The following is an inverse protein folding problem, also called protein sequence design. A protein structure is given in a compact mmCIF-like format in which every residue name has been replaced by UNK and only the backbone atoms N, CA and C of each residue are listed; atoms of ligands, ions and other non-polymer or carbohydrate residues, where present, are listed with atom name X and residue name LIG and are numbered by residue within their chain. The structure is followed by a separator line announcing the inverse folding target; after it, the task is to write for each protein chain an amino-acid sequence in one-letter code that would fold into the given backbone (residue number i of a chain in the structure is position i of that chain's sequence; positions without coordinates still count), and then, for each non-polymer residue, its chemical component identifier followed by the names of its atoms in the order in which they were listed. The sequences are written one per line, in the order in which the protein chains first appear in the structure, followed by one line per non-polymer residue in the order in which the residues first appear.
data_IF_740896942186
#
_entry.id   IF_740896942186
#
_cell.length_a   1.000
_cell.length_b   1.000
_cell.length_c   1.000
_cell.angle_alpha   90.00
_cell.angle_beta   90.00
_cell.angle_gamma   90.00
#
_symmetry.space_group_name_H-M   'P 1'
#
loop_
_entity.id
_entity.type
_entity.pdbx_description
1 polymer ?
#
# COMPACT_ATOMS: atom_id res chain seq x y z
N UNK A 1 -16.09 -9.20 12.19
CA UNK A 1 -16.17 -9.93 10.71
C UNK A 1 -15.01 -10.34 10.15
N UNK A 2 -13.79 -10.42 10.11
CA UNK A 2 -13.22 -11.43 10.04
C UNK A 2 -12.26 -12.05 10.85
N UNK A 3 -13.28 -13.27 11.00
CA UNK A 3 -13.11 -14.11 11.43
C UNK A 3 -11.65 -15.31 11.28
N UNK A 4 -11.10 -16.39 11.87
CA UNK A 4 -10.43 -17.60 11.23
C UNK A 4 -11.16 -18.44 10.68
N UNK A 5 -12.78 -18.43 11.06
CA UNK A 5 -13.79 -19.19 10.25
C UNK A 5 -14.15 -18.62 9.08
N UNK A 6 -13.78 -17.71 8.99
CA UNK A 6 -14.19 -16.50 7.42
C UNK A 6 -13.32 -16.74 6.64
N UNK A 7 -11.93 -16.57 6.94
CA UNK A 7 -10.94 -17.02 5.90
C UNK A 7 -11.02 -18.51 5.59
N UNK A 8 -11.05 -19.15 6.15
CA UNK A 8 -10.99 -21.16 5.84
C UNK A 8 -12.21 -21.32 5.23
N UNK A 9 -13.28 -20.54 5.31
CA UNK A 9 -14.91 -21.00 4.31
C UNK A 9 -14.49 -20.45 3.04
N UNK A 10 -13.74 -18.98 3.09
CA UNK A 10 -13.34 -17.81 1.61
C UNK A 10 -12.01 -19.16 0.95
N UNK A 11 -11.47 -19.34 1.92
CA UNK A 11 -10.64 -20.51 1.39
C UNK A 11 -10.73 -21.84 0.36
N UNK A 12 -11.61 -22.23 1.34
CA UNK A 12 -12.35 -23.36 0.40
C UNK A 12 -13.28 -23.39 -0.58
N UNK A 13 -14.21 -22.02 -0.92
CA UNK A 13 -14.45 -21.77 -1.70
C UNK A 13 -13.58 -21.14 -3.23
N UNK A 14 -12.66 -20.83 -2.54
CA UNK A 14 -11.78 -20.24 -3.64
C UNK A 14 -11.42 -21.40 -4.44
N UNK A 15 -10.43 -22.22 -3.93
CA UNK A 15 -10.36 -23.63 -3.99
C UNK A 15 -11.33 -24.56 -4.62
N UNK A 16 -12.30 -24.00 -4.59
CA UNK A 16 -13.59 -24.78 -4.89
C UNK A 16 -13.84 -24.50 -6.84
N UNK A 17 -13.72 -22.95 -6.65
CA UNK A 17 -13.80 -22.11 -7.91
C UNK A 17 -12.75 -22.92 -8.91
N UNK A 18 -11.39 -23.12 -8.71
CA UNK A 18 -10.49 -23.90 -9.48
C UNK A 18 -9.24 -23.17 -9.50
N UNK A 19 -8.92 -22.26 -8.12
CA UNK A 19 -7.77 -21.38 -7.91
C UNK A 19 -6.30 -22.38 -8.26
N UNK A 20 -4.96 -22.22 -8.30
CA UNK A 20 -4.18 -23.23 -8.57
C UNK A 20 -3.26 -22.78 -7.10
N UNK A 21 -3.47 -21.58 -6.66
CA UNK A 21 -2.80 -20.55 -5.17
C UNK A 21 -3.82 -19.79 -4.74
N UNK A 22 -3.75 -19.67 -3.43
CA UNK A 22 -4.11 -18.88 -2.58
C UNK A 22 -3.21 -17.74 -1.91
N UNK A 23 -3.83 -16.47 -1.96
CA UNK A 23 -3.09 -15.70 -1.66
C UNK A 23 -3.02 -15.14 -0.09
N UNK A 24 -2.49 -15.02 0.90
CA UNK A 24 -2.78 -13.40 2.18
C UNK A 24 -2.14 -12.56 2.39
N UNK A 25 -2.96 -11.78 1.77
CA UNK A 25 -2.65 -10.18 1.48
C UNK A 25 -2.91 -10.09 2.97
N UNK A 26 -1.45 -9.36 3.57
CA UNK A 26 -1.69 -8.13 4.26
C UNK A 26 -0.52 -6.60 4.09
N UNK A 27 -1.47 -6.27 3.34
CA UNK A 27 -0.99 -4.80 2.82
C UNK A 27 -0.52 -3.48 4.32
N UNK A 28 -1.41 -3.82 5.14
CA UNK A 28 -1.34 -2.86 6.19
C UNK A 28 -0.01 -3.17 7.17
N UNK A 29 0.29 -4.33 6.87
CA UNK A 29 1.13 -5.14 8.31
C UNK A 29 0.45 -5.70 9.54
N UNK A 30 -1.09 -5.70 9.44
CA UNK A 30 -1.68 -6.06 10.60
C UNK A 30 -1.75 -7.67 11.38
N UNK A 31 -0.95 -8.43 10.82
CA UNK A 31 -1.31 -9.47 10.84
C UNK A 31 -0.44 -10.13 11.76
N UNK A 32 -0.17 -10.23 13.45
CA UNK A 32 0.58 -10.34 14.18
C UNK A 32 1.50 -11.84 13.79
N UNK A 33 2.58 -12.54 14.57
CA UNK A 33 3.34 -13.52 13.99
C UNK A 33 2.45 -14.67 14.47
N UNK A 34 2.04 -14.65 15.78
CA UNK A 34 0.96 -15.66 16.25
C UNK A 34 -0.68 -16.01 15.36
N UNK A 35 -0.78 -15.11 14.90
CA UNK A 35 -2.33 -15.23 14.33
C UNK A 35 -1.96 -15.49 12.68
N UNK A 36 -0.24 -15.17 12.42
CA UNK A 36 -0.23 -15.84 11.25
C UNK A 36 -0.26 -17.24 11.06
N UNK A 37 0.76 -17.85 12.72
CA UNK A 37 0.61 -19.32 12.94
C UNK A 37 -0.74 -19.97 12.72
N UNK A 38 -1.59 -19.80 13.52
CA UNK A 38 -2.75 -19.69 13.43
C UNK A 38 -3.40 -20.26 12.28
N UNK A 39 -3.73 -19.15 11.17
CA UNK A 39 -4.20 -19.07 10.07
C UNK A 39 -3.37 -19.64 9.39
N UNK A 40 -2.39 -19.72 9.06
CA UNK A 40 -1.94 -21.08 8.27
C UNK A 40 -1.84 -22.08 8.26
N UNK A 41 -1.69 -22.68 9.57
CA UNK A 41 -1.76 -23.96 10.17
C UNK A 41 -3.56 -23.92 9.41
N UNK A 42 -4.49 -23.45 9.93
CA UNK A 42 -6.02 -23.93 9.55
C UNK A 42 -6.13 -23.47 8.26
N UNK A 43 -5.62 -22.90 7.69
CA UNK A 43 -5.55 -23.24 5.80
C UNK A 43 -4.83 -24.07 5.40
N UNK A 44 -3.90 -24.62 5.82
CA UNK A 44 -3.55 -26.02 5.52
C UNK A 44 -3.88 -27.11 5.66
N UNK A 45 -4.61 -26.75 6.92
CA UNK A 45 -5.91 -28.29 7.40
C UNK A 45 -6.88 -28.21 6.13
N UNK A 46 -7.69 -27.25 5.59
CA UNK A 46 -8.76 -26.95 4.94
C UNK A 46 -8.87 -26.89 3.58
N UNK A 47 -7.61 -26.62 2.92
CA UNK A 47 -6.98 -26.36 1.09
C UNK A 47 -5.80 -27.28 0.84
N UNK A 48 -6.17 -28.29 -0.54
CA UNK A 48 -4.70 -28.61 -0.87
C UNK A 48 -3.96 -27.99 -1.78
N UNK A 49 -4.40 -26.27 -1.73
CA UNK A 49 -3.55 -25.66 -3.20
C UNK A 49 -2.65 -24.58 -2.46
N UNK A 50 -1.46 -24.46 -2.97
CA UNK A 50 -0.42 -23.67 -2.10
C UNK A 50 -1.01 -22.17 -1.49
N UNK A 51 -0.09 -21.97 -0.66
CA UNK A 51 -0.88 -20.84 0.01
C UNK A 51 0.40 -19.62 0.14
N UNK A 52 0.03 -18.65 0.17
CA UNK A 52 1.53 -17.88 -0.20
C UNK A 52 1.08 -16.56 0.77
N UNK A 53 1.99 -15.92 1.41
CA UNK A 53 2.04 -15.03 2.48
C UNK A 53 2.92 -13.57 1.59
N UNK A 54 1.78 -12.77 1.35
CA UNK A 54 2.00 -11.43 0.99
C UNK A 54 1.97 -10.30 1.98
N UNK A 55 2.91 -10.28 2.52
CA UNK A 55 3.02 -8.98 3.74
C UNK A 55 3.98 -8.04 3.67
N UNK A 56 3.51 -6.67 4.30
CA UNK A 56 4.37 -5.84 4.12
C UNK A 56 5.21 -5.85 5.74
N UNK A 57 6.08 -4.35 5.58
CA UNK A 57 6.90 -4.33 6.53
C UNK A 57 5.95 -3.38 7.94
N UNK A 58 5.33 -2.31 6.82
CA UNK A 58 4.95 -0.83 8.07
C UNK A 58 4.97 -1.20 9.42
N UNK A 59 4.18 -1.78 9.88
CA UNK A 59 4.31 -2.00 11.73
C UNK A 59 5.56 -2.50 11.90
N UNK A 60 7.06 -2.78 11.14
CA UNK A 60 7.92 -3.66 11.53
C UNK A 60 7.74 -5.56 12.15
N UNK A 61 6.40 -6.01 11.89
CA UNK A 61 6.23 -7.25 12.27
C UNK A 61 6.41 -8.23 11.11
N UNK A 62 6.89 -7.78 10.10
CA UNK A 62 6.74 -8.53 8.96
C UNK A 62 7.79 -10.05 8.74
N UNK A 63 9.22 -9.83 8.99
CA UNK A 63 10.43 -10.87 8.88
C UNK A 63 9.50 -11.97 10.07
N UNK A 64 8.96 -11.33 11.51
CA UNK A 64 8.16 -12.40 12.44
C UNK A 64 7.20 -13.08 12.15
N UNK A 65 5.80 -12.36 11.52
CA UNK A 65 5.24 -12.75 10.93
C UNK A 65 5.37 -14.10 9.73
N UNK A 66 6.41 -13.75 9.01
CA UNK A 66 6.84 -14.73 8.15
C UNK A 66 7.03 -15.93 8.80
N UNK A 67 8.57 -15.44 9.51
CA UNK A 67 9.02 -16.63 10.36
C UNK A 67 7.79 -17.73 11.14
N UNK A 68 6.62 -16.66 11.59
CA UNK A 68 5.75 -17.82 12.04
C UNK A 68 4.59 -18.45 11.07
N UNK A 69 4.43 -17.75 9.70
CA UNK A 69 3.81 -18.52 8.55
C UNK A 69 4.62 -19.71 8.37
N UNK A 70 6.25 -19.94 8.24
CA UNK A 70 6.99 -20.76 7.64
C UNK A 70 6.93 -21.91 8.74
N UNK A 71 6.77 -21.53 10.33
CA UNK A 71 7.02 -22.78 10.75
C UNK A 71 5.21 -23.18 11.02
N UNK A 72 4.41 -22.80 10.20
CA UNK A 72 3.28 -23.21 10.46
C UNK A 72 3.02 -23.85 9.05
N UNK A 73 3.90 -23.88 8.23
CA UNK A 73 3.59 -24.50 6.60
C UNK A 73 2.86 -23.84 5.27
N UNK A 74 3.72 -22.45 5.83
CA UNK A 74 3.06 -21.90 4.73
C UNK A 74 4.11 -21.77 3.37
N UNK A 75 3.91 -21.88 1.48
CA UNK A 75 4.36 -22.75 0.62
C UNK A 75 5.35 -21.33 0.00
N UNK A 76 4.70 -20.36 0.28
CA UNK A 76 5.55 -19.21 -0.17
C UNK A 76 5.19 -17.90 0.74
N UNK A 77 6.45 -17.16 0.69
CA UNK A 77 6.83 -16.06 1.01
C UNK A 77 7.49 -15.25 0.44
N UNK A 78 6.67 -13.65 -0.30
CA UNK A 78 7.03 -12.47 -0.83
C UNK A 78 8.29 -11.46 0.18
N UNK A 79 9.17 -11.39 -0.78
CA UNK A 79 10.38 -10.51 -0.13
C UNK A 79 11.11 -9.91 -0.93
N UNK A 80 11.86 -8.60 -0.80
CA UNK A 80 12.59 -7.78 -1.37
C UNK A 80 13.97 -8.09 -1.21
N UNK A 81 14.69 -7.78 -1.93
CA UNK A 81 16.22 -7.44 -1.85
C UNK A 81 16.13 -5.87 -1.10
N UNK A 82 17.32 -6.00 0.23
CA UNK A 82 17.30 -4.86 0.94
C UNK A 82 17.55 -3.78 1.19
N UNK A 83 17.80 -3.20 -0.28
CA UNK A 83 17.97 -2.16 -1.17
C UNK A 83 16.36 -1.52 -1.00
N UNK A 84 15.18 -2.33 -1.55
CA UNK A 84 14.24 -2.23 -1.75
C UNK A 84 13.30 -2.88 -0.64
N UNK A 85 13.12 -3.02 0.81
CA UNK A 85 12.80 -3.29 1.38
C UNK A 85 12.15 -2.48 2.81
N UNK A 86 11.50 -3.05 3.38
CA UNK A 86 11.18 -2.54 4.66
C UNK A 86 10.16 -1.09 4.35
N UNK A 87 9.60 -0.51 5.13
CA UNK A 87 8.41 0.28 5.05
C UNK A 87 7.35 0.27 4.77
N UNK A 88 6.59 0.21 3.80
CA UNK A 88 5.23 0.34 3.11
C UNK A 88 6.22 -1.23 1.85
N UNK A 89 7.63 -1.59 2.11
CA UNK A 89 7.70 -2.61 0.62
C UNK A 89 7.56 -4.14 1.78
N UNK A 90 8.05 -5.11 1.19
CA UNK A 90 8.34 -6.38 1.56
C UNK A 90 9.12 -6.42 2.76
N UNK A 91 9.25 -7.43 3.84
CA UNK A 91 10.83 -7.86 4.42
C UNK A 91 11.60 -8.38 3.76
N UNK A 92 12.75 -7.99 3.88
CA UNK A 92 14.02 -8.30 3.00
C UNK A 92 14.80 -9.66 3.61
N UNK A 93 14.97 -10.32 2.19
CA UNK A 93 15.31 -11.87 2.04
C UNK A 93 16.54 -12.32 2.66
N UNK A 94 17.77 -11.37 2.69
CA UNK A 94 18.80 -11.85 3.09
C UNK A 94 19.11 -12.54 4.57
N UNK A 95 17.66 -11.51 5.52
CA UNK A 95 18.41 -11.98 6.73
C UNK A 95 17.18 -13.62 6.88
N UNK A 96 16.21 -13.66 6.16
CA UNK A 96 15.30 -14.68 6.31
C UNK A 96 16.07 -16.05 5.77
N UNK A 97 17.10 -16.28 4.70
CA UNK A 97 17.77 -17.04 4.31
C UNK A 97 18.77 -17.45 5.40
N UNK A 98 19.55 -16.25 6.11
CA UNK A 98 20.50 -16.58 7.45
C UNK A 98 19.63 -17.54 8.17
N UNK A 99 17.84 -16.79 8.71
CA UNK A 99 17.39 -17.58 9.56
C UNK A 99 16.81 -19.02 9.44
N UNK A 100 16.65 -19.38 8.07
CA UNK A 100 16.21 -20.58 7.64
C UNK A 100 17.27 -21.47 7.30
N UNK A 101 18.49 -20.97 7.26
CA UNK A 101 19.64 -21.67 6.81
C UNK A 101 20.24 -23.00 8.30
N UNK A 102 19.38 -22.53 9.53
CA UNK A 102 19.42 -23.12 10.42
C UNK A 102 18.21 -24.41 10.37
N UNK A 103 17.44 -24.46 9.86
CA UNK A 103 16.30 -25.41 9.72
C UNK A 103 16.19 -26.20 8.47
N UNK A 104 14.73 -27.47 8.59
CA UNK A 104 14.91 -28.06 7.57
C UNK A 104 14.04 -27.21 6.47
N UNK A 105 13.93 -25.72 6.88
CA UNK A 105 12.98 -25.37 5.74
C UNK A 105 14.07 -24.34 4.85
N UNK A 106 15.66 -24.75 4.40
CA UNK A 106 16.42 -24.10 3.96
C UNK A 106 15.72 -23.09 2.26
N UNK A 107 16.52 -22.34 1.98
CA UNK A 107 15.72 -21.50 0.73
C UNK A 107 16.26 -21.70 -0.43
N UNK A 108 17.64 -22.49 -0.55
CA UNK A 108 18.54 -22.94 -1.73
C UNK A 108 19.00 -21.70 -1.73
N UNK A 109 19.06 -20.62 -1.60
CA UNK A 109 19.48 -19.39 -2.41
C UNK A 109 21.22 -19.44 -1.58
N UNK A 110 21.80 -18.81 -2.50
CA UNK A 110 23.41 -18.49 -2.07
C UNK A 110 22.95 -17.07 -1.39
N UNK A 111 23.77 -17.02 -0.26
CA UNK A 111 23.90 -15.35 0.36
C UNK A 111 24.74 -14.84 -0.10
N UNK A 112 25.88 -15.19 -0.89
CA UNK A 112 26.77 -13.62 -1.34
C UNK A 112 25.50 -13.80 -2.80
N UNK A 113 25.51 -14.77 -3.59
CA UNK A 113 24.88 -14.16 -5.04
C UNK A 113 23.71 -13.16 -4.67
N UNK A 114 23.09 -12.93 -3.45
CA UNK A 114 21.68 -12.67 -2.88
C UNK A 114 22.38 -10.89 -2.62
N UNK A 115 23.18 -10.93 -1.84
CA UNK A 115 24.49 -9.68 -1.45
C UNK A 115 24.68 -8.87 -2.32
N UNK A 116 25.28 -9.66 -3.58
CA UNK A 116 25.83 -9.15 -4.47
C UNK A 116 25.15 -8.39 -5.48
N UNK A 117 23.71 -9.27 -6.09
CA UNK A 117 22.47 -8.22 -6.23
C UNK A 117 22.05 -6.79 -5.73
N UNK A 118 22.05 -7.19 -4.59
CA UNK A 118 21.44 -6.33 -3.39
C UNK A 118 22.45 -5.41 -3.91
N UNK A 119 23.88 -5.21 -3.56
CA UNK A 119 25.00 -4.37 -4.07
C UNK A 119 24.99 -3.67 -5.37
N UNK A 120 24.31 -4.33 -6.53
CA UNK A 120 24.24 -4.21 -7.75
C UNK A 120 23.10 -3.27 -7.56
N UNK A 121 22.46 -3.76 -7.73
CA UNK A 121 20.91 -2.59 -7.38
C UNK A 121 20.79 -1.64 -6.56
N UNK A 122 21.62 -1.77 -4.89
CA UNK A 122 21.22 -0.78 -4.73
C UNK A 122 22.94 0.81 -5.45
N UNK A 123 23.38 0.20 -5.98
CA UNK A 123 24.29 1.30 -6.90
C UNK A 123 23.49 1.94 -8.09
N UNK A 124 22.55 0.84 -8.59
CA UNK A 124 21.77 1.37 -9.89
C UNK A 124 20.80 1.97 -9.41
N UNK A 125 19.79 1.96 -8.12
CA UNK A 125 19.41 3.12 -7.35
C UNK A 125 19.73 4.51 -6.73
N UNK A 126 21.38 4.49 -6.74
CA UNK A 126 22.19 5.71 -6.27
C UNK A 126 22.18 6.21 -7.45
N UNK A 127 22.81 5.27 -8.76
CA UNK A 127 23.18 6.29 -9.54
C UNK A 127 22.06 7.04 -10.45
N UNK A 128 20.65 6.29 -10.80
CA UNK A 128 19.54 6.75 -11.76
C UNK A 128 18.36 6.55 -11.33
N UNK A 129 17.91 6.46 -9.98
CA UNK A 129 16.52 6.65 -9.02
C UNK A 129 16.72 7.67 -7.93
N UNK A 130 17.99 7.79 -7.25
CA UNK A 130 17.68 8.79 -6.26
C UNK A 130 16.71 9.42 -5.91
N UNK A 131 16.11 9.94 -6.96
CA UNK A 131 15.19 11.56 -7.14
C UNK A 131 14.04 10.72 -6.91
N UNK A 132 13.96 9.40 -6.61
CA UNK A 132 12.42 8.62 -6.62
C UNK A 132 12.27 7.61 -5.18
N UNK A 133 13.82 7.61 -4.82
CA UNK A 133 13.78 7.05 -3.33
C UNK A 133 12.75 8.27 -2.34
N UNK A 134 12.40 7.46 -1.59
CA UNK A 134 11.60 7.94 -0.27
C UNK A 134 13.16 8.58 0.60
N UNK A 135 12.74 10.05 1.17
CA UNK A 135 13.38 10.64 1.88
C UNK A 135 14.16 9.85 3.14
N UNK A 136 15.05 9.64 3.59
CA UNK A 136 15.83 9.13 4.86
C UNK A 136 15.05 9.70 6.11
N UNK A 137 14.16 10.98 5.86
CA UNK A 137 13.59 11.20 7.15
C UNK A 137 12.30 10.67 7.75
N UNK A 138 12.07 9.65 6.86
CA UNK A 138 11.00 8.84 7.36
C UNK A 138 11.47 7.58 8.03
N UNK A 139 10.70 7.38 9.52
CA UNK A 139 10.62 6.59 9.81
C UNK A 139 10.80 5.00 8.91
N UNK A 140 11.33 3.38 9.18
CA UNK A 140 11.48 2.65 8.26
C UNK A 140 10.56 1.41 8.96
N UNK A 141 9.96 2.44 10.39
CA UNK A 141 8.35 1.45 10.52
C UNK A 141 7.56 2.38 11.18
N UNK A 142 6.19 2.00 11.19
CA UNK A 142 5.57 3.47 11.35
C UNK A 142 4.39 2.28 12.34
N UNK A 143 4.76 2.85 13.58
CA UNK A 143 3.80 1.82 14.22
C UNK A 143 2.43 2.07 15.17
N UNK A 144 2.29 3.21 14.31
CA UNK A 144 1.06 4.19 14.31
C UNK A 144 -0.18 3.28 13.84
N UNK A 145 -0.22 2.28 12.53
CA UNK A 145 -1.14 1.56 11.72
C UNK A 145 -1.27 0.73 12.52
N UNK A 146 -0.88 -0.05 13.49
CA UNK A 146 -1.08 -0.71 14.57
C UNK A 146 -2.64 -0.45 15.68
N UNK A 147 -2.89 0.90 15.46
CA UNK A 147 -3.75 1.46 16.28
C UNK A 147 -4.89 2.38 15.03
N UNK A 148 -4.75 2.94 13.75
CA UNK A 148 -5.61 3.17 12.55
C UNK A 148 -5.81 2.19 11.64
N UNK A 149 -4.78 1.27 11.50
CA UNK A 149 -5.32 0.52 10.67
C UNK A 149 -4.75 0.79 9.32
N UNK A 150 -4.35 1.84 8.87
CA UNK A 150 -4.30 2.28 7.37
C UNK A 150 -3.21 1.90 6.84
N UNK A 151 -3.13 1.31 5.58
CA UNK A 151 -2.12 0.79 4.96
C UNK A 151 -1.00 2.18 4.71
N UNK A 152 -0.05 2.20 5.00
CA UNK A 152 1.11 3.20 4.93
C UNK A 152 1.22 3.73 3.81
N UNK A 153 0.84 3.04 2.46
CA UNK A 153 0.45 3.91 1.19
C UNK A 153 -0.70 4.66 0.84
N UNK A 154 -1.35 4.02 1.38
CA UNK A 154 -3.00 4.59 1.51
C UNK A 154 -2.86 6.36 2.80
N UNK A 155 -2.00 5.86 3.42
CA UNK A 155 -1.72 7.23 4.57
C UNK A 155 -0.76 8.36 3.76
N UNK A 156 0.03 7.93 2.71
CA UNK A 156 0.48 8.96 1.57
C UNK A 156 -0.11 9.26 0.48
N UNK A 157 -0.84 8.41 -0.08
CA UNK A 157 -2.19 9.04 -0.90
C UNK A 157 -3.30 10.32 -0.47
N UNK A 158 -3.53 10.12 1.41
CA UNK A 158 -3.83 10.88 1.94
C UNK A 158 -3.33 12.02 2.11
N UNK A 159 -2.07 12.10 2.61
CA UNK A 159 -1.82 13.54 2.83
C UNK A 159 -1.24 14.05 1.20
N UNK A 160 -0.81 13.96 0.35
CA UNK A 160 -0.74 14.03 -1.50
C UNK A 160 -2.30 15.01 -1.39
N UNK A 161 -3.32 13.88 -1.25
CA UNK A 161 -4.57 14.92 -1.18
C UNK A 161 -5.03 16.01 -0.52
N UNK A 162 -4.77 15.90 0.89
CA UNK A 162 -4.80 16.96 1.47
C UNK A 162 -3.97 17.84 1.05
N UNK A 163 -2.53 18.25 1.09
CA UNK A 163 -1.46 18.95 0.68
C UNK A 163 -2.09 19.63 -0.48
N UNK A 164 -2.95 19.26 -1.49
CA UNK A 164 -3.45 19.90 -2.81
C UNK A 164 -4.51 20.08 -2.35
N UNK A 165 -5.68 20.11 -1.35
CA UNK A 165 -6.29 20.71 -1.07
C UNK A 165 -6.06 22.12 0.54
N UNK A 166 -4.81 21.81 0.37
CA UNK A 166 -3.98 22.93 1.72
C UNK A 166 -4.82 22.68 3.03
N UNK A 167 -5.10 21.61 3.15
CA UNK A 167 -5.89 21.24 4.41
C UNK A 167 -4.70 19.94 5.11
N UNK A 168 -3.51 19.80 5.34
CA UNK A 168 -2.74 18.99 6.02
C UNK A 168 -2.99 19.04 7.43
N UNK A 169 -3.57 20.02 8.21
CA UNK A 169 -3.82 19.78 9.21
C UNK A 169 -5.39 18.88 9.70
N UNK A 170 -6.11 18.08 8.65
CA UNK A 170 -7.06 17.40 8.82
C UNK A 170 -6.89 16.01 8.73
N UNK A 171 -5.50 15.61 8.46
CA UNK A 171 -5.27 14.69 8.41
C UNK A 171 -5.55 13.80 10.07
N UNK A 172 -5.70 14.03 11.07
CA UNK A 172 -6.49 13.67 12.39
C UNK A 172 -7.71 13.33 11.90
N UNK A 173 -8.34 14.16 11.38
CA UNK A 173 -9.83 14.07 11.46
C UNK A 173 -10.14 12.76 10.43
N UNK A 174 -9.76 13.08 9.01
CA UNK A 174 -9.38 12.11 8.13
C UNK A 174 -9.14 10.63 9.07
N UNK A 175 -8.43 10.83 9.49
CA UNK A 175 -7.93 9.58 9.95
C UNK A 175 -9.17 8.85 11.22
N UNK A 176 -10.00 9.59 12.17
CA UNK A 176 -11.46 9.38 12.78
C UNK A 176 -12.70 9.18 11.68
N UNK A 177 -12.31 9.24 10.72
CA UNK A 177 -13.65 9.49 9.72
C UNK A 177 -13.66 8.03 8.63
N UNK A 178 -12.03 7.78 8.28
CA UNK A 178 -12.46 6.95 7.97
C UNK A 178 -13.22 5.39 7.99
N UNK A 179 -12.44 5.04 9.35
CA UNK A 179 -13.17 3.48 10.25
C UNK A 179 -14.93 4.02 10.12
N UNK A 180 -15.44 5.02 10.15
CA UNK A 180 -17.18 5.50 9.95
C UNK A 180 -17.48 5.07 7.98
N UNK A 181 -16.77 5.67 7.91
CA UNK A 181 -16.57 5.65 5.99
C UNK A 181 -16.76 4.34 5.76
N UNK A 182 -15.71 3.38 5.94
CA UNK A 182 -15.74 1.80 5.51
C UNK A 182 -16.93 1.06 6.56
N UNK A 183 -17.59 1.71 7.73
CA UNK A 183 -18.39 0.77 8.19
C UNK A 183 -19.67 1.13 7.45
N UNK A 184 -19.62 2.36 6.95
CA UNK A 184 -21.33 2.65 6.07
C UNK A 184 -21.25 1.83 4.87
N UNK A 185 -19.97 1.53 4.34
CA UNK A 185 -19.28 0.92 2.58
C UNK A 185 -19.77 -0.79 3.04
N UNK A 186 -20.14 -0.78 4.26
CA UNK A 186 -19.88 -2.91 4.46
C UNK A 186 -19.00 -3.50 4.65
N UNK A 187 -17.64 -2.77 5.29
CA UNK A 187 -16.10 -2.63 5.48
C UNK A 187 -15.50 -3.67 4.80
N UNK A 188 -15.38 -3.22 3.48
CA UNK A 188 -14.12 -3.73 2.42
C UNK A 188 -12.81 -3.69 2.50
N UNK A 189 -12.42 -4.74 2.67
CA UNK A 189 -10.60 -4.70 3.19
C UNK A 189 -10.04 -3.82 2.42
N UNK A 190 -9.11 -3.06 2.94
CA UNK A 190 -8.34 -1.98 2.66
C UNK A 190 -7.36 -2.16 2.18
N UNK A 191 -7.66 -2.98 0.67
CA UNK A 191 -6.47 -2.99 -0.45
C UNK A 191 -6.65 -2.64 -1.59
N UNK A 192 -5.76 -2.24 -2.41
CA UNK A 192 -6.29 -1.57 -3.51
C UNK A 192 -7.02 -2.41 -4.42
N UNK A 193 -8.28 -1.79 -4.95
CA UNK A 193 -8.21 -0.25 -4.94
C UNK A 193 -9.31 0.38 -4.61
N UNK A 194 -9.97 -0.46 -3.20
CA UNK A 194 -10.97 0.03 -2.41
C UNK A 194 -10.34 0.92 -1.11
N UNK A 195 -8.89 0.58 -0.71
CA UNK A 195 -8.34 1.31 0.19
C UNK A 195 -8.86 2.83 -0.38
N UNK A 196 -8.11 2.89 -1.60
CA UNK A 196 -8.04 4.73 -2.37
C UNK A 196 -9.61 5.17 -2.30
N UNK A 197 -10.16 4.15 -2.99
CA UNK A 197 -11.50 4.88 -3.00
C UNK A 197 -12.38 5.38 -1.32
N UNK A 198 -12.24 4.49 -0.81
CA UNK A 198 -12.76 4.84 0.98
C UNK A 198 -11.54 6.11 1.43
N UNK A 199 -10.20 5.79 1.30
CA UNK A 199 -9.83 7.13 1.33
C UNK A 199 -10.21 8.40 0.88
N UNK A 200 -10.11 8.22 -0.38
CA UNK A 200 -11.30 10.15 -0.96
C UNK A 200 -12.13 10.24 -0.41
N UNK A 201 -12.99 9.16 -0.15
CA UNK A 201 -14.27 9.49 0.47
C UNK A 201 -14.18 10.47 1.69
N UNK A 202 -13.56 9.53 2.63
CA UNK A 202 -13.27 10.20 3.61
C UNK A 202 -12.26 11.48 3.80
N UNK A 203 -11.73 11.85 3.27
CA UNK A 203 -11.10 13.23 2.85
C UNK A 203 -12.36 13.78 2.21
N UNK A 204 -13.39 13.26 1.51
CA UNK A 204 -14.33 14.62 1.17
C UNK A 204 -15.34 14.84 2.05
N UNK A 205 -15.75 13.45 3.05
CA UNK A 205 -16.68 13.58 4.21
C UNK A 205 -15.89 14.63 5.09
N UNK A 206 -14.56 14.78 5.22
CA UNK A 206 -13.88 16.13 6.25
C UNK A 206 -14.41 17.21 5.32
N UNK A 207 -13.86 17.31 4.36
CA UNK A 207 -13.60 18.83 3.99
C UNK A 207 -14.91 19.49 3.02
N UNK A 208 -16.08 18.47 3.12
CA UNK A 208 -16.96 19.17 2.24
C UNK A 208 -18.44 18.72 2.65
N UNK A 209 -17.98 17.87 4.04
CA UNK A 209 -19.67 17.17 4.62
C UNK A 209 -19.86 15.71 4.16
N UNK A 210 -20.27 14.77 5.22
CA UNK A 210 -20.38 12.95 5.15
C UNK A 210 -21.25 13.22 4.03
N UNK A 211 -20.62 12.86 2.50
CA UNK A 211 -21.06 12.53 1.72
C UNK A 211 -21.91 13.30 0.56
N UNK A 212 -21.62 14.71 1.01
CA UNK A 212 -22.30 16.04 -0.07
C UNK A 212 -21.29 15.67 -1.16
N UNK A 213 -20.09 15.45 -1.29
CA UNK A 213 -19.10 15.25 -2.23
C UNK A 213 -18.68 13.21 -2.54
N UNK A 214 -19.36 13.24 -3.56
CA UNK A 214 -19.44 11.72 -3.91
C UNK A 214 -18.77 11.75 -4.99
N UNK A 215 -17.40 10.68 -5.26
CA UNK A 215 -16.67 10.37 -6.44
C UNK A 215 -17.38 9.36 -7.25
N UNK A 216 -17.25 9.35 -8.93
CA UNK A 216 -17.53 8.65 -9.90
C UNK A 216 -17.54 7.04 -8.82
N UNK A 217 -15.68 6.53 -8.55
CA UNK A 217 -16.08 4.98 -7.59
C UNK A 217 -16.59 4.97 -6.92
N UNK A 218 -16.85 5.94 -5.74
CA UNK A 218 -18.02 5.20 -4.67
C UNK A 218 -19.26 5.32 -5.56
N UNK A 219 -19.94 5.73 -6.13
CA UNK A 219 -21.06 5.30 -6.67
C UNK A 219 -21.08 4.14 -7.18
N UNK A 220 -20.03 3.46 -8.35
CA UNK A 220 -19.45 2.01 -9.13
C UNK A 220 -19.51 1.00 -7.61
N UNK A 221 -19.24 1.63 -6.81
CA UNK A 221 -18.52 1.06 -5.67
C UNK A 221 -19.61 0.14 -4.68
N UNK A 222 -20.87 1.58 -4.39
CA UNK A 222 -21.86 0.99 -4.53
C UNK A 222 -23.18 0.89 -4.62
N UNK A 223 -22.72 0.92 -6.15
CA UNK A 223 -23.71 -0.03 -7.19
C UNK A 223 -23.32 -1.32 -7.39
N UNK A 224 -22.13 -1.94 -6.94
CA UNK A 224 -22.06 -2.86 -7.25
C UNK A 224 -20.96 -3.27 -7.92
N UNK A 225 -20.08 -2.60 -8.66
CA UNK A 225 -19.37 -2.37 -9.68
C UNK A 225 -18.30 -3.39 -9.32
N UNK A 226 -17.91 -3.39 -8.20
CA UNK A 226 -16.23 -3.64 -7.33
C UNK A 226 -16.81 -5.14 -6.29
N UNK A 227 -18.14 -6.17 -6.86
CA UNK A 227 -18.54 -6.99 -6.07
C UNK A 227 -19.27 -6.69 -4.73
N UNK A 228 -19.60 -7.87 -3.86
CA UNK A 228 -20.27 -7.32 -2.66
C UNK A 228 -19.79 -6.91 -1.80
N UNK A 229 -19.71 -6.42 -1.18
CA UNK A 229 -19.03 -5.94 -0.07
C UNK A 229 -19.06 -7.00 1.24
N UNK A 230 -18.29 -7.25 2.42
CA UNK A 230 -18.48 -8.70 3.35
C UNK A 230 -19.95 -8.24 4.02
N UNK A 231 -19.87 -7.07 4.39
CA UNK A 231 -21.70 -7.13 5.30
C UNK A 231 -22.73 -5.91 4.49
N UNK A 232 -23.71 -5.45 4.58
CA UNK A 232 -24.58 -4.59 4.37
C UNK A 232 -24.24 -3.50 4.67
N UNK A 233 -24.01 -2.50 3.51
CA UNK A 233 -24.00 -0.99 3.06
C UNK A 233 -25.10 -0.36 3.93
N UNK A 234 -24.72 0.91 4.60
CA UNK A 234 -25.64 1.79 5.31
C UNK A 234 -26.55 2.15 3.96
N UNK A 235 -28.17 1.73 4.59
CA UNK A 235 -28.96 1.87 3.23
C UNK A 235 -29.46 3.84 2.76
N UNK A 236 -29.25 4.35 4.46
CA UNK A 236 -29.43 6.02 3.97
C UNK A 236 -27.96 6.45 3.08
N UNK A 237 -27.18 5.91 3.20
CA UNK A 237 -25.56 6.30 2.71
C UNK A 237 -26.28 5.90 0.88
N UNK A 238 -26.36 4.74 0.85
CA UNK A 238 -26.95 4.05 -0.44
C UNK A 238 -27.36 4.98 -1.31
N UNK A 239 -28.54 5.41 -0.87
CA UNK A 239 -29.50 5.91 -1.15
C UNK A 239 -29.03 7.62 -1.68
N UNK A 240 -28.50 8.15 -0.29
CA UNK A 240 -27.58 9.26 -1.25
C UNK A 240 -26.59 9.61 -2.04
N UNK A 241 -25.73 7.84 -2.08
CA UNK A 241 -24.65 8.40 -3.57
C UNK A 241 -25.36 7.64 -4.54
N UNK A 242 -26.62 6.67 -4.56
CA UNK A 242 -26.76 6.31 -5.87
C UNK A 242 -27.82 7.17 -6.68
N UNK A 243 -28.29 8.38 -5.97
CA UNK A 243 -29.11 9.18 -5.77
C UNK A 243 -28.53 9.91 -7.72
N UNK A 244 -29.57 9.74 -8.61
CA UNK A 244 -29.25 9.87 -10.18
C UNK A 244 -27.84 9.27 -10.82
N UNK A 245 -27.93 8.53 -10.46
CA UNK A 245 -26.53 7.45 -10.53
C UNK A 245 -27.00 7.12 -12.29
N UNK A 246 -26.20 7.09 -13.20
CA UNK A 246 -26.69 6.96 -14.65
C UNK A 246 -26.77 5.49 -14.52
N UNK A 247 -26.86 4.17 -13.75
CA UNK A 247 -26.97 2.43 -13.71
C UNK A 247 -28.02 2.40 -13.13
N UNK A 248 -28.82 3.20 -12.29
CA UNK A 248 -29.97 3.03 -11.48
C UNK A 248 -29.52 3.23 -10.34
N UNK A 249 -29.99 3.52 -8.96
CA UNK A 249 -30.05 4.19 -7.61
C UNK A 249 -30.16 3.03 -6.72
N UNK A 250 -30.37 1.82 -7.03
CA UNK A 250 -30.67 0.41 -6.74
C UNK A 250 -29.39 -0.13 -6.97
N UNK A 251 -28.75 -1.17 -6.00
CA UNK A 251 -27.47 -1.98 -5.97
C UNK A 251 -27.76 -2.55 -6.90
N UNK A 252 -26.74 -3.35 -7.58
CA UNK A 252 -27.04 -4.32 -8.52
C UNK A 252 -26.81 -5.67 -7.76
N UNK A 253 -27.20 -7.00 -8.47
CA UNK A 253 -27.25 -8.16 -7.81
C UNK A 253 -25.66 -8.96 -8.73
N UNK A 254 -25.97 -8.44 -10.07
CA UNK A 254 -25.42 -8.96 -11.08
C UNK A 254 -23.48 -9.09 -11.29
N UNK A 255 -22.95 -9.97 -11.73
CA UNK A 255 -21.78 -9.65 -11.51
C UNK A 255 -21.65 -8.92 -12.08
N UNK A 256 -20.25 -7.91 -11.82
CA UNK A 256 -19.77 -6.90 -12.55
C UNK A 256 -19.41 -7.52 -14.17
N UNK A 257 -18.66 -8.18 -13.85
CA UNK A 257 -18.36 -8.81 -15.56
C UNK A 257 -19.19 -9.35 -16.86
N UNK A 258 -20.76 -9.51 -16.02
CA UNK A 258 -21.46 -9.71 -16.95
C UNK A 258 -22.21 -8.22 -17.48
N UNK A 259 -21.62 -7.17 -16.61
CA UNK A 259 -22.79 -6.10 -16.78
C UNK A 259 -21.97 -4.66 -17.80
N UNK A 260 -20.29 -5.27 -17.19
CA UNK A 260 -19.42 -4.53 -17.99
C UNK A 260 -18.94 -4.42 -19.61
N UNK A 261 -18.91 -3.45 -20.62
CA UNK A 261 -19.09 -3.73 -22.00
C UNK A 261 -17.30 -4.24 -21.84
N UNK A 262 -16.47 -5.25 -22.99
CA UNK A 262 -15.45 -5.09 -23.19
C UNK A 262 -14.69 -3.64 -23.50
N UNK A 263 -13.77 -3.49 -23.32
CA UNK A 263 -12.72 -2.15 -23.71
C UNK A 263 -11.95 -2.26 -24.42
N UNK A 264 -11.21 -3.49 -24.83
CA UNK A 264 -9.84 -3.71 -25.84
C UNK A 264 -10.57 -3.15 -26.74
N UNK A 265 -11.34 -3.40 -27.80
CA UNK A 265 -11.22 -2.83 -28.68
C UNK A 265 -11.86 -1.35 -28.91
N UNK A 266 -12.71 -0.98 -27.91
CA UNK A 266 -12.42 0.58 -28.40
C UNK A 266 -10.75 1.15 -27.83
N UNK A 267 -10.13 0.33 -26.85
CA UNK A 267 -8.53 0.66 -26.64
C UNK A 267 -7.78 0.89 -27.85
N UNK A 268 -7.87 -0.12 -28.78
CA UNK A 268 -7.35 -0.22 -29.85
C UNK A 268 -7.43 0.84 -31.02
N UNK A 269 -8.87 1.43 -30.80
CA UNK A 269 -9.70 2.02 -31.62
C UNK A 269 -8.64 3.99 -31.32
N UNK A 270 -9.08 3.75 -29.75
CA UNK A 270 -8.72 4.99 -29.23
C UNK A 270 -7.09 5.66 -29.57
N UNK A 271 -6.55 4.55 -29.36
CA UNK A 271 -4.79 4.47 -30.16
C UNK A 271 -4.08 4.00 -31.29
N UNK A 272 -4.91 4.10 -31.55
CA UNK A 272 -4.93 3.35 -33.53
C UNK A 272 -3.30 4.23 -34.32
N UNK A 273 -3.75 5.23 -33.80
CA UNK A 273 -2.75 6.52 -34.89
C UNK A 273 -1.52 6.59 -33.68
N UNK A 274 -1.23 5.76 -32.55
CA UNK A 274 -0.39 5.96 -31.85
C UNK A 274 0.61 4.57 -31.98
N UNK A 275 -0.43 3.66 -32.11
CA UNK A 275 0.39 2.35 -32.05
C UNK A 275 -0.55 1.31 -32.33
N UNK A 276 -0.74 -0.12 -32.78
CA UNK A 276 -0.99 -1.20 -33.33
C UNK A 276 -0.30 -1.99 -32.41
N UNK A 277 0.80 -1.81 -31.46
CA UNK A 277 1.23 -3.24 -30.47
C UNK A 277 0.31 -3.30 -29.35
N UNK A 278 -0.18 -4.67 -29.16
CA UNK A 278 -0.63 -5.33 -27.96
C UNK A 278 -0.48 -4.85 -26.97
N UNK A 279 0.91 -4.50 -26.37
CA UNK A 279 1.26 -3.81 -24.91
C UNK A 279 0.93 -2.85 -25.12
N UNK A 280 0.90 -1.62 -25.96
CA UNK A 280 0.64 -0.48 -26.22
C UNK A 280 -1.40 -0.55 -25.42
N UNK A 281 -1.98 -1.24 -26.57
CA UNK A 281 -3.25 -0.98 -26.06
C UNK A 281 -3.70 -1.88 -24.91
N UNK A 282 -3.22 -2.41 -24.05
CA UNK A 282 -3.29 -2.92 -22.84
C UNK A 282 -2.81 -2.03 -21.78
N UNK A 283 -2.01 -1.28 -21.76
CA UNK A 283 -1.36 -0.24 -20.86
C UNK A 283 -2.20 1.34 -21.27
N UNK A 284 -2.66 1.81 -22.42
CA UNK A 284 -3.99 2.60 -22.57
C UNK A 284 -5.38 1.78 -22.00
N UNK A 285 -5.50 0.87 -22.06
CA UNK A 285 -6.78 -0.15 -21.61
C UNK A 285 -6.83 -0.02 -19.85
N UNK A 286 -5.98 -0.32 -19.22
CA UNK A 286 -5.71 -0.25 -17.84
C UNK A 286 -5.06 1.28 -17.20
N UNK A 287 -4.59 2.15 -18.00
CA UNK A 287 -4.06 3.35 -17.67
C UNK A 287 -4.78 4.31 -18.74
N UNK A 288 -6.20 4.87 -18.88
CA UNK A 288 -6.58 5.58 -20.27
C UNK A 288 -5.45 7.16 -20.11
N UNK A 289 -5.49 7.65 -19.12
CA UNK A 289 -5.11 8.87 -18.46
C UNK A 289 -3.77 8.66 -18.75
N UNK A 290 -3.03 8.18 -17.78
CA UNK A 290 -1.63 7.94 -17.81
C UNK A 290 -1.34 7.16 -18.63
N UNK A 291 -1.32 6.08 -19.12
CA UNK A 291 -1.11 5.08 -20.07
C UNK A 291 -0.81 6.04 -21.86
N UNK A 292 -2.08 6.99 -21.63
CA UNK A 292 -1.84 7.81 -22.91
C UNK A 292 -0.77 8.92 -23.04
N UNK A 293 -0.89 9.25 -21.54
CA UNK A 293 0.81 10.28 -21.97
C UNK A 293 2.23 9.23 -21.79
N UNK A 294 1.99 8.06 -21.32
CA UNK A 294 3.69 7.75 -21.49
C UNK A 294 3.44 6.84 -22.79
N UNK A 295 2.54 6.70 -23.50
CA UNK A 295 2.59 6.40 -24.95
C UNK A 295 2.76 7.07 -26.04
N UNK A 296 2.51 8.87 -25.71
CA UNK A 296 2.20 9.72 -26.43
C UNK A 296 4.08 10.06 -26.49
N UNK A 297 4.96 10.01 -25.42
CA UNK A 297 6.31 10.11 -24.90
C UNK A 297 7.03 8.57 -25.36
N UNK A 298 6.78 7.73 -25.23
CA UNK A 298 7.18 6.25 -25.78
C UNK A 298 7.40 6.56 -27.50
N UNK A 299 6.25 6.84 -27.95
CA UNK A 299 6.45 6.88 -29.50
C UNK A 299 6.90 8.52 -30.29
N UNK A 300 7.14 9.37 -29.36
CA UNK A 300 7.72 10.68 -29.78
C UNK A 300 7.15 11.62 -30.40
N UNK A 301 5.69 11.59 -29.54
CA UNK A 301 4.69 12.24 -30.31
C UNK A 301 4.98 13.71 -28.74
N UNK A 302 5.06 13.30 -27.82
CA UNK A 302 5.42 14.66 -27.00
C UNK A 302 6.97 14.77 -26.02
N UNK A 303 7.43 15.51 -25.80
CA UNK A 303 8.76 15.10 -25.04
C UNK A 303 8.17 14.29 -23.58
N UNK A 304 9.31 13.66 -22.93
CA UNK A 304 9.69 12.81 -21.94
C UNK A 304 8.48 13.75 -20.99
N UNK A 305 8.30 13.50 -20.14
CA UNK A 305 8.27 14.50 -18.50
C UNK A 305 9.30 15.13 -18.51
N UNK A 306 9.97 16.25 -18.49
CA UNK A 306 10.62 16.65 -17.80
C UNK A 306 10.61 16.05 -16.67
N UNK A 307 12.14 15.57 -15.88
CA UNK A 307 12.52 15.42 -14.67
C UNK A 307 11.86 16.78 -13.47
N UNK A 308 10.97 17.22 -13.62
CA UNK A 308 10.69 17.64 -12.36
C UNK A 308 11.20 16.77 -11.38
N UNK A 309 12.39 17.12 -10.95
CA UNK A 309 12.68 16.04 -9.78
C UNK A 309 11.58 16.55 -8.60
N UNK A 310 11.26 15.69 -8.32
CA UNK A 310 10.42 16.12 -6.60
C UNK A 310 11.39 17.11 -5.82
N UNK A 311 11.47 18.29 -6.79
CA UNK A 311 12.05 19.39 -5.74
C UNK A 311 10.56 19.80 -4.83
N UNK A 312 10.56 18.87 -3.61
CA UNK A 312 10.05 19.50 -2.62
C UNK A 312 11.70 21.18 -2.95
N UNK A 313 10.51 21.62 -3.39
CA UNK A 313 11.40 22.77 -3.34
C UNK A 313 11.76 23.20 -2.06
N UNK A 314 13.65 22.93 -1.83
CA UNK A 314 13.44 23.41 -0.88
C UNK A 314 12.95 24.79 0.08
N UNK A 315 12.45 24.14 1.36
CA UNK A 315 12.10 24.94 2.61
C UNK A 315 13.44 25.00 2.96
N UNK A 316 14.50 24.83 2.09
CA UNK A 316 15.74 25.28 2.54
C UNK A 316 16.12 26.73 3.08
N UNK A 317 15.21 27.34 2.01
CA UNK A 317 15.27 29.14 2.19
C UNK A 317 14.00 29.88 3.38
N UNK A 318 13.47 28.85 3.83
CA UNK A 318 12.26 29.23 5.15
C UNK A 318 13.03 28.39 6.46
N UNK A 319 14.49 27.59 6.28
CA UNK A 319 14.71 27.06 7.67
C UNK A 319 15.73 27.56 8.19
N UNK A 320 16.55 29.20 7.82
CA UNK A 320 17.23 29.51 8.29
C UNK A 320 16.90 30.71 9.57
N UNK A 321 15.24 30.42 9.50
CA UNK A 321 14.94 31.85 10.19
C UNK A 321 14.07 31.51 11.78
N UNK A 322 13.81 29.44 11.46
CA UNK A 322 13.76 29.26 12.59
C UNK A 322 14.42 28.01 13.45
N UNK A 323 15.61 28.76 13.93
CA UNK A 323 16.30 28.24 14.74
C UNK A 323 15.73 28.18 16.37
N UNK A 324 14.90 26.99 16.25
CA UNK A 324 14.87 27.35 17.17
C UNK A 324 16.15 26.78 18.89
N UNK A 325 15.92 28.82 18.98
CA UNK A 325 16.73 29.09 20.10
C UNK A 325 16.85 27.58 21.23
N UNK A 326 17.67 26.73 21.21
CA UNK A 326 17.88 25.45 22.38
C UNK A 326 17.88 26.52 23.51
N UNK A 327 17.59 26.59 24.77
CA UNK A 327 17.89 26.97 25.81
C UNK A 327 19.51 27.19 26.07
N UNK A 328 19.90 28.38 26.39
CA UNK A 328 21.34 28.55 26.29
C UNK A 328 21.46 27.98 27.89
N UNK A 329 22.12 27.24 28.25
CA UNK A 329 22.04 26.67 29.45
C UNK A 329 22.11 25.04 30.06
N UNK A 330 22.69 24.42 30.79
CA UNK A 330 22.32 23.70 31.40
C UNK A 330 20.84 23.81 32.19
N UNK A 331 19.70 22.70 32.45
CA UNK A 331 18.66 22.43 32.92
C UNK A 331 19.12 22.30 34.11
N UNK A 332 18.45 22.06 35.41
CA UNK A 332 18.26 22.16 36.55
C UNK A 332 18.64 20.50 36.99
N UNK A 333 18.34 19.71 35.94
CA UNK A 333 18.67 18.35 35.83
C UNK A 333 20.00 17.70 34.65
N UNK A 334 19.83 18.57 34.05
CA UNK A 334 20.97 18.61 33.11
C UNK A 334 22.70 17.67 33.52
N UNK A 335 23.16 16.48 33.08
CA UNK A 335 24.33 15.78 33.17
C UNK A 335 25.29 16.08 32.17
N UNK A 336 27.05 16.90 32.57
CA UNK A 336 27.80 16.97 30.92
C UNK A 336 28.30 15.20 30.90
N UNK A 337 28.81 15.23 30.37
CA UNK A 337 29.34 14.28 29.52
C UNK A 337 30.52 14.49 28.90
N UNK A 338 31.67 13.95 28.84
CA UNK A 338 33.14 14.14 27.87
C UNK A 338 33.21 12.89 27.09
N UNK A 339 32.59 12.93 25.85
CA UNK A 339 32.91 12.10 24.70
C UNK A 339 33.99 12.30 24.11
N UNK A 340 35.20 11.11 24.09
CA UNK A 340 36.02 10.63 23.43
C UNK A 340 35.87 10.10 21.96
N UNK A 341 36.48 10.60 21.10
CA UNK A 341 36.53 9.94 19.32
C UNK A 341 37.16 10.25 18.94
N UNK A 342 38.73 8.88 19.73
CA UNK A 342 39.94 9.03 18.35
C UNK A 342 40.91 10.10 19.71
N UNK A 343 41.37 10.98 19.44
CA UNK A 343 41.99 12.38 20.38
C UNK A 343 41.56 13.62 20.26
N UNK A 344 40.12 13.53 19.89
CA UNK A 344 39.17 14.31 19.92
C UNK A 344 38.37 14.31 20.88
N UNK A 345 37.94 15.26 22.05
CA UNK A 345 37.22 15.70 23.15
C UNK A 345 35.78 16.20 23.01
N UNK A 346 34.82 16.13 23.18
CA UNK A 346 33.20 16.44 22.93
C UNK A 346 32.62 16.19 24.12
N UNK A 347 32.50 17.58 24.38
CA UNK A 347 31.67 18.30 25.60
C UNK A 347 29.67 17.91 25.02
N UNK A 348 29.19 17.21 25.96
CA UNK A 348 27.90 16.92 25.38
C UNK A 348 27.08 17.63 26.81
N UNK A 349 25.80 18.18 27.09
CA UNK A 349 25.13 18.54 28.04
C UNK A 349 24.00 18.32 27.93
#
# INVERSE_FOLDING_TARGET
VFTLEYFVEKAKIIEKMGADSLCIKDMAALLSPYDAYELVSALKDAVSIPIELHAHYTSGMGQMTQLKAIEAGIDIVDTDLTPLSLRTAHPPLEPLIVTLDQTEKKTGFDLNTVIDASDKLENLLQEHYSDFMAPSKFSPIDTSVLTHQVPGGMTSNLLSQLAEADALEKLPAVLKELPKTRKDLGFPPLVTPSSQIIGIQAVQNVLFGRYEMVSQQIKDYVYGLYGQPPLPMNKRVVKKVLKGYERGETPTKEKPADILEPELTKAREDIKEISSDEGDVLIYALYPVTGLQFLRWKHGIDDPPKQDSYNMKKEQESSEKDTVKLPVGPGANSRSYKVYVGEKEFDII
#
